data_IF_583479854277
#
_entry.id   IF_583479854277
#
_cell.length_a   1.000
_cell.length_b   1.000
_cell.length_c   1.000
_cell.angle_alpha   90.00
_cell.angle_beta   90.00
_cell.angle_gamma   90.00
#
_symmetry.space_group_name_H-M   'P 1'
#
loop_
_entity.id
_entity.type
_entity.pdbx_description
1 polymer ?
#
# COMPACT_ATOMS: atom_id res chain seq x y z
N UNK A 1 8.34 -25.82 23.03
CA UNK A 1 9.18 -25.53 22.13
C UNK A 1 9.09 -24.92 20.51
N UNK A 2 9.62 -23.64 21.05
CA UNK A 2 9.93 -22.27 19.97
C UNK A 2 10.05 -23.07 18.74
N UNK A 3 8.94 -22.92 17.52
CA UNK A 3 9.23 -22.94 15.79
C UNK A 3 9.87 -22.33 16.13
N UNK A 4 10.82 -22.31 14.78
CA UNK A 4 12.19 -21.49 14.15
C UNK A 4 11.20 -20.26 13.45
N UNK A 5 11.05 -19.35 14.03
CA UNK A 5 10.33 -18.14 12.95
C UNK A 5 10.92 -17.82 11.90
N UNK A 6 12.33 -18.01 11.83
CA UNK A 6 12.91 -17.50 10.31
C UNK A 6 12.89 -18.38 9.65
N UNK A 7 12.09 -20.00 9.07
CA UNK A 7 11.64 -20.69 8.39
C UNK A 7 10.14 -19.83 7.98
N UNK A 8 9.53 -19.20 8.28
CA UNK A 8 8.45 -18.25 7.37
C UNK A 8 8.70 -17.41 6.74
N UNK A 9 9.84 -16.39 7.15
CA UNK A 9 10.14 -15.76 6.23
C UNK A 9 10.54 -16.07 5.18
N UNK A 10 11.63 -16.85 5.56
CA UNK A 10 12.35 -17.84 4.24
C UNK A 10 11.10 -18.28 3.17
N UNK A 11 10.30 -18.86 3.64
CA UNK A 11 8.67 -19.23 2.78
C UNK A 11 8.26 -17.88 2.32
N UNK A 12 8.00 -17.11 2.78
CA UNK A 12 7.08 -16.07 2.26
C UNK A 12 8.05 -15.26 1.38
N UNK A 13 9.30 -14.61 1.48
CA UNK A 13 10.39 -14.59 0.39
C UNK A 13 10.56 -15.17 -0.78
N UNK A 14 10.73 -16.62 -0.66
CA UNK A 14 10.60 -17.70 -1.67
C UNK A 14 9.34 -17.25 -2.48
N UNK A 15 7.76 -17.20 -1.85
CA UNK A 15 7.23 -17.09 -2.79
C UNK A 15 6.90 -16.19 -2.96
N UNK A 16 7.45 -14.70 -3.09
CA UNK A 16 7.15 -13.58 -3.54
C UNK A 16 8.63 -13.47 -4.65
N UNK A 17 9.38 -14.19 -5.02
CA UNK A 17 10.63 -14.42 -5.59
C UNK A 17 9.89 -15.77 -6.69
N UNK A 18 9.16 -16.50 -6.06
CA UNK A 18 8.65 -17.37 -7.20
C UNK A 18 7.49 -17.06 -8.06
N UNK A 19 6.53 -16.00 -7.76
CA UNK A 19 5.80 -15.34 -8.25
C UNK A 19 6.25 -14.29 -9.54
N UNK A 20 7.30 -13.51 -8.88
CA UNK A 20 7.83 -12.30 -9.90
C UNK A 20 8.38 -13.27 -11.18
N UNK A 21 9.18 -14.43 -10.51
CA UNK A 21 9.49 -15.61 -11.99
C UNK A 21 8.31 -15.99 -12.67
N UNK A 22 7.69 -16.48 -12.29
CA UNK A 22 6.09 -16.58 -13.31
C UNK A 22 6.02 -15.30 -14.01
N UNK A 23 6.31 -14.08 -13.45
CA UNK A 23 5.74 -12.94 -14.10
C UNK A 23 6.62 -12.52 -15.23
N UNK A 24 8.19 -12.95 -14.70
CA UNK A 24 8.67 -13.20 -15.82
C UNK A 24 8.52 -13.81 -17.18
N UNK A 25 8.67 -15.03 -16.85
CA UNK A 25 8.66 -16.26 -17.37
C UNK A 25 7.16 -16.03 -18.68
N UNK A 26 5.68 -15.41 -17.93
CA UNK A 26 4.47 -15.81 -18.71
C UNK A 26 3.88 -14.29 -18.84
N UNK A 27 4.35 -12.88 -19.19
CA UNK A 27 3.89 -11.48 -19.05
C UNK A 27 2.62 -11.43 -19.16
N UNK A 28 1.90 -12.62 -20.14
CA UNK A 28 0.23 -13.03 -20.61
C UNK A 28 -0.53 -12.71 -18.86
N UNK A 29 0.02 -13.55 -17.61
CA UNK A 29 -0.59 -13.38 -16.76
C UNK A 29 0.43 -12.16 -15.70
N UNK A 30 0.77 -11.43 -16.25
CA UNK A 30 1.02 -10.13 -15.06
C UNK A 30 -0.06 -9.98 -14.39
N UNK A 31 -1.17 -8.76 -14.87
CA UNK A 31 -2.16 -8.54 -13.92
C UNK A 31 -2.94 -9.94 -13.37
N UNK A 32 -2.79 -10.83 -13.42
CA UNK A 32 -3.39 -12.30 -12.25
C UNK A 32 -1.68 -12.04 -11.04
N UNK A 33 -0.81 -12.22 -11.41
CA UNK A 33 0.23 -11.62 -11.03
C UNK A 33 -0.05 -10.52 -10.13
N UNK A 34 -0.18 -9.32 -10.55
CA UNK A 34 -0.21 -8.25 -9.01
C UNK A 34 -1.43 -8.48 -8.49
N UNK A 35 -2.53 -8.79 -8.61
CA UNK A 35 -3.18 -9.24 -7.80
C UNK A 35 -3.37 -9.92 -6.71
N UNK A 36 -2.60 -11.20 -6.91
CA UNK A 36 -2.41 -12.40 -6.04
C UNK A 36 -1.01 -11.37 -5.08
N UNK A 37 -0.16 -10.62 -5.59
CA UNK A 37 0.53 -9.97 -4.88
C UNK A 37 0.13 -9.13 -3.97
N UNK A 38 -0.75 -7.91 -4.66
CA UNK A 38 -1.74 -6.99 -3.75
C UNK A 38 -2.38 -7.76 -2.81
N UNK A 39 -3.21 -8.54 -2.81
CA UNK A 39 -4.33 -9.04 -2.06
C UNK A 39 -3.32 -10.15 -1.17
N UNK A 40 -2.32 -10.44 -1.14
CA UNK A 40 -1.07 -11.14 -0.05
C UNK A 40 -0.61 -10.07 0.54
N UNK A 41 -0.21 -8.93 0.53
CA UNK A 41 0.09 -7.55 1.07
C UNK A 41 -1.06 -7.05 1.61
N UNK A 42 -2.18 -6.92 1.34
CA UNK A 42 -3.56 -6.83 2.40
C UNK A 42 -3.98 -7.91 2.78
N UNK A 43 -3.47 -9.35 3.14
CA UNK A 43 -3.75 -10.40 3.85
C UNK A 43 -2.73 -10.08 4.94
N UNK A 44 -1.21 -9.78 4.67
CA UNK A 44 -0.61 -9.47 5.68
C UNK A 44 -0.68 -8.12 6.73
N UNK A 45 -1.46 -7.31 5.90
CA UNK A 45 -1.83 -6.04 6.99
C UNK A 45 -2.82 -6.28 7.64
N UNK A 46 -4.01 -7.23 7.47
CA UNK A 46 -4.73 -7.82 8.01
C UNK A 46 -4.40 -8.73 9.00
N UNK A 47 -3.37 -9.62 8.83
CA UNK A 47 -3.14 -10.54 9.76
C UNK A 47 -2.58 -9.87 10.85
N UNK A 48 -1.96 -8.49 10.59
CA UNK A 48 -0.76 -8.06 11.50
C UNK A 48 -2.18 -7.39 12.84
N UNK A 49 -3.32 -6.89 12.16
CA UNK A 49 -3.83 -5.93 12.91
C UNK A 49 -4.99 -7.38 13.59
N UNK A 50 -5.95 -8.09 12.93
CA UNK A 50 -6.50 -9.29 13.22
C UNK A 50 -5.99 -10.11 14.11
N UNK A 51 -4.66 -11.34 13.03
CA UNK A 51 -4.49 -12.03 13.90
C UNK A 51 -3.56 -11.75 15.02
N UNK A 52 -2.59 -10.66 15.12
CA UNK A 52 -1.84 -10.26 16.17
C UNK A 52 -2.24 -9.64 17.55
N UNK A 53 -3.23 -8.10 16.84
CA UNK A 53 -3.95 -7.85 18.13
C UNK A 53 -5.24 -8.11 18.24
N UNK A 54 -5.65 -9.12 17.53
CA UNK A 54 -7.02 -9.20 17.77
C UNK A 54 -8.24 -8.02 17.88
N UNK A 55 -7.56 -7.43 16.98
CA UNK A 55 -8.37 -5.87 16.84
C UNK A 55 -9.12 -6.11 15.16
N UNK A 56 -10.21 -6.13 14.97
CA UNK A 56 -10.72 -6.18 13.79
C UNK A 56 -10.63 -4.95 12.99
N UNK A 57 -9.83 -4.00 11.86
CA UNK A 57 -9.81 -3.59 11.47
C UNK A 57 -10.14 -3.28 10.01
N UNK A 58 -11.06 -1.95 10.25
CA UNK A 58 -11.68 -1.92 8.39
C UNK A 58 -10.88 -0.67 8.03
N UNK A 59 -9.90 0.11 8.41
CA UNK A 59 -9.52 1.59 8.28
C UNK A 59 -8.33 1.32 6.87
N UNK A 60 -7.96 0.15 6.64
CA UNK A 60 -7.08 -0.37 5.70
C UNK A 60 -7.50 0.19 4.16
N UNK A 61 -8.66 0.88 3.45
CA UNK A 61 -9.05 1.31 3.27
C UNK A 61 -8.79 2.49 2.89
N UNK A 62 -8.18 3.68 3.92
CA UNK A 62 -8.24 4.83 4.11
C UNK A 62 -6.68 5.17 3.75
N UNK A 63 -6.52 3.70 4.32
CA UNK A 63 -4.44 4.11 4.10
C UNK A 63 -4.15 3.88 2.29
N UNK A 64 -4.73 2.70 2.00
CA UNK A 64 -4.34 2.53 0.69
C UNK A 64 -5.07 3.38 -0.65
N UNK A 65 -6.20 4.33 0.06
CA UNK A 65 -6.50 5.58 -0.93
C UNK A 65 -5.41 6.47 -0.65
N UNK A 66 -4.97 7.23 0.57
CA UNK A 66 -3.91 8.09 0.85
C UNK A 66 -2.69 7.37 0.07
N UNK A 67 -2.07 6.33 0.14
CA UNK A 67 -0.84 6.12 -0.73
C UNK A 67 -1.21 5.89 -2.51
N UNK A 68 -2.25 5.72 -2.92
CA UNK A 68 -2.97 5.97 -4.46
C UNK A 68 -2.79 7.28 -4.68
N UNK A 69 -3.55 8.20 -3.79
CA UNK A 69 -3.19 10.01 -4.06
C UNK A 69 -1.96 10.45 -3.85
N UNK A 70 -1.37 9.42 -3.03
CA UNK A 70 0.00 10.52 -2.83
C UNK A 70 0.77 9.90 -3.83
N UNK A 71 0.93 8.70 -4.65
CA UNK A 71 1.63 8.31 -5.56
C UNK A 71 0.93 9.60 -7.23
N UNK A 72 -0.08 10.05 -6.72
CA UNK A 72 -1.11 10.16 -8.20
C UNK A 72 -0.75 11.88 -8.06
N UNK A 73 -0.69 12.54 -6.61
CA UNK A 73 -0.46 13.92 -6.52
C UNK A 73 1.30 14.32 -7.77
N UNK A 74 2.11 13.40 -7.03
CA UNK A 74 3.72 13.56 -7.61
C UNK A 74 3.92 13.33 -8.74
N UNK A 75 3.01 12.43 -9.32
CA UNK A 75 3.05 12.02 -10.66
C UNK A 75 2.83 13.61 -11.85
N UNK A 76 1.56 13.77 -11.57
CA UNK A 76 0.67 15.25 -11.89
C UNK A 76 1.29 16.22 -11.58
N UNK A 77 2.62 16.73 -10.60
CA UNK A 77 3.42 17.78 -10.29
C UNK A 77 4.21 17.45 -10.78
N UNK A 78 4.89 16.39 -11.31
CA UNK A 78 6.32 16.24 -12.04
C UNK A 78 5.66 16.35 -13.38
N UNK A 79 4.70 15.97 -13.74
CA UNK A 79 4.10 16.29 -15.08
C UNK A 79 3.72 17.65 -15.89
N UNK A 80 3.47 18.53 -14.64
CA UNK A 80 2.64 19.52 -14.71
C UNK A 80 3.59 20.77 -14.41
N UNK A 81 5.55 20.38 -14.04
CA UNK A 81 6.03 21.27 -13.59
C UNK A 81 7.56 21.05 -14.74
N UNK A 82 7.31 19.73 -15.37
CA UNK A 82 8.01 19.71 -16.56
C UNK A 82 9.48 18.97 -15.83
N UNK A 83 9.32 18.52 -15.02
CA UNK A 83 10.54 17.74 -13.99
C UNK A 83 10.95 16.77 -14.64
N UNK A 84 12.33 16.27 -14.56
CA UNK A 84 12.41 15.55 -14.79
C UNK A 84 11.83 13.82 -14.64
N UNK A 85 11.11 13.05 -15.18
CA UNK A 85 10.72 11.80 -14.96
C UNK A 85 10.83 11.01 -13.77
N UNK A 86 12.09 11.03 -13.50
CA UNK A 86 12.71 9.58 -12.58
C UNK A 86 11.84 10.10 -11.24
N UNK A 87 11.76 11.82 -11.15
CA UNK A 87 11.73 12.17 -10.05
C UNK A 87 10.18 11.94 -9.51
N UNK A 88 9.37 11.58 -10.42
CA UNK A 88 7.98 11.06 -10.09
C UNK A 88 8.00 9.64 -9.20
N UNK A 89 9.27 8.82 -9.71
CA UNK A 89 9.53 7.63 -9.16
C UNK A 89 9.45 7.44 -7.89
N UNK A 90 10.36 8.47 -7.34
CA UNK A 90 10.83 8.79 -6.19
C UNK A 90 9.68 9.52 -5.18
N UNK A 91 9.50 10.45 -5.76
CA UNK A 91 8.49 11.27 -5.27
C UNK A 91 7.31 10.78 -4.86
N UNK A 92 6.64 9.66 -5.77
CA UNK A 92 5.31 8.85 -5.48
C UNK A 92 5.49 8.58 -4.20
N UNK A 93 6.39 7.37 -3.87
CA UNK A 93 6.28 6.56 -2.90
C UNK A 93 6.54 6.99 -1.83
N UNK A 94 6.81 8.88 -1.36
CA UNK A 94 7.71 9.47 -0.61
C UNK A 94 6.24 10.12 -0.18
N UNK A 95 5.38 10.75 -1.39
CA UNK A 95 4.43 11.14 -0.71
C UNK A 95 3.05 9.94 -0.57
N UNK A 96 3.16 9.00 -0.93
CA UNK A 96 2.39 7.97 -0.33
C UNK A 96 2.52 7.83 1.04
N UNK A 97 3.40 7.45 1.46
CA UNK A 97 4.18 7.28 3.14
C UNK A 97 3.68 8.30 3.86
N UNK A 98 4.52 9.68 3.61
CA UNK A 98 4.23 10.81 4.26
C UNK A 98 2.32 11.00 4.67
N UNK A 99 1.59 10.86 3.43
CA UNK A 99 0.51 10.67 3.96
C UNK A 99 -0.70 9.85 4.96
N UNK A 100 -0.01 8.42 4.29
CA UNK A 100 -0.11 7.37 4.86
C UNK A 100 -0.31 7.67 6.09
N UNK A 101 1.30 7.79 6.93
CA UNK A 101 2.13 8.17 7.96
C UNK A 101 0.81 9.28 8.88
N UNK A 102 1.34 10.43 8.07
CA UNK A 102 0.32 11.64 8.65
C UNK A 102 -1.05 11.15 9.44
N UNK A 103 -2.46 10.32 8.61
CA UNK A 103 -3.35 9.96 8.76
C UNK A 103 -3.00 8.55 10.14
N UNK A 104 -2.26 7.74 9.82
CA UNK A 104 -2.12 6.98 10.51
C UNK A 104 -1.31 7.27 12.02
N UNK A 105 -0.67 8.12 12.56
CA UNK A 105 -0.72 8.85 13.87
C UNK A 105 -1.69 9.69 14.15
N UNK A 106 -2.38 10.06 12.96
CA UNK A 106 -3.47 10.74 13.75
C UNK A 106 -4.72 10.01 14.26
N UNK A 107 -4.93 9.02 13.40
CA UNK A 107 -6.12 7.98 13.79
C UNK A 107 -5.30 6.79 14.95
N UNK A 108 -4.14 6.45 14.90
CA UNK A 108 -3.57 5.47 15.89
C UNK A 108 -3.63 6.34 17.35
N UNK A 109 -3.15 7.50 17.03
CA UNK A 109 -3.48 8.05 18.60
C UNK A 109 -4.94 8.14 18.99
N UNK A 110 -6.00 8.11 18.38
CA UNK A 110 -7.12 7.73 19.17
C UNK A 110 -7.48 6.80 19.08
N UNK A 111 -7.84 5.53 17.92
CA UNK A 111 -7.97 4.06 17.76
C UNK A 111 -7.91 3.43 19.10
N UNK A 112 -6.51 3.47 18.97
CA UNK A 112 -5.43 2.84 20.16
C UNK A 112 -6.43 2.66 21.23
N UNK A 113 -6.63 3.69 21.41
CA UNK A 113 -7.45 4.01 22.69
C UNK A 113 -8.53 3.36 23.18
N UNK A 114 -9.52 2.61 22.46
CA UNK A 114 -10.91 1.70 21.87
C UNK A 114 -10.41 0.27 21.96
N UNK A 115 -11.42 -0.18 22.66
CA UNK A 115 -11.30 -1.74 22.89
C UNK A 115 -12.29 -2.71 21.79
N UNK A 116 -11.99 -3.88 21.54
CA UNK A 116 -12.88 -4.85 20.68
C UNK A 116 -13.78 -3.94 19.89
N UNK A 117 -15.20 -3.71 19.76
CA UNK A 117 -16.02 -3.21 19.01
C UNK A 117 -15.82 -2.27 18.23
N UNK A 118 -15.96 -1.00 19.72
CA UNK A 118 -15.83 0.07 19.47
C UNK A 118 -14.40 1.06 18.61
N UNK A 119 -12.84 0.03 18.42
CA UNK A 119 -12.24 0.18 17.60
C UNK A 119 -12.71 -0.08 16.01
N UNK A 120 -13.60 -1.37 15.51
CA UNK A 120 -14.00 -1.58 14.23
C UNK A 120 -15.09 -0.52 13.96
N UNK A 121 -15.93 0.22 14.74
CA UNK A 121 -16.58 1.23 14.22
C UNK A 121 -16.13 2.24 14.41
N UNK A 122 -15.06 2.84 15.08
CA UNK A 122 -13.93 3.65 15.11
C UNK A 122 -13.35 3.88 13.38
N UNK A 123 -12.89 3.22 13.26
CA UNK A 123 -12.29 2.69 12.01
C UNK A 123 -12.78 2.95 10.47
N UNK A 124 -14.41 2.23 10.44
CA UNK A 124 -15.22 2.20 9.25
C UNK A 124 -15.57 3.89 9.55
N UNK A 125 -15.54 4.67 10.75
CA UNK A 125 -15.91 6.02 10.70
C UNK A 125 -14.48 6.89 9.91
N UNK A 126 -13.53 6.60 10.35
CA UNK A 126 -12.35 7.12 9.21
C UNK A 126 -12.17 6.83 7.91
N UNK A 127 -12.82 5.66 7.57
CA UNK A 127 -12.99 5.52 6.11
C UNK A 127 -14.41 6.61 5.32
N UNK A 128 -15.19 6.84 5.88
CA UNK A 128 -16.18 7.22 5.57
C UNK A 128 -16.10 8.52 5.37
N UNK A 129 -15.65 9.47 7.07
CA UNK A 129 -14.87 10.52 7.02
C UNK A 129 -13.71 11.25 5.51
N UNK A 130 -12.99 9.98 5.65
CA UNK A 130 -11.67 10.98 4.89
C UNK A 130 -12.59 10.86 2.94
N UNK A 131 -13.90 10.03 2.84
CA UNK A 131 -14.46 9.56 1.59
C UNK A 131 -15.23 10.88 1.55
N UNK A 132 -16.24 11.30 2.37
CA UNK A 132 -16.60 12.71 2.47
C UNK A 132 -15.63 13.89 2.77
N UNK A 133 -14.92 13.32 3.29
CA UNK A 133 -13.34 14.76 3.25
C UNK A 133 -12.94 14.92 1.24
N UNK A 134 -12.71 13.99 0.65
CA UNK A 134 -12.83 13.92 -0.48
C UNK A 134 -13.56 14.75 -1.46
N UNK A 135 -14.55 13.84 -1.65
CA UNK A 135 -15.47 14.27 -2.05
C UNK A 135 -16.32 15.70 -1.88
N UNK A 136 -16.99 15.68 -0.61
CA UNK A 136 -17.50 17.23 -0.11
C UNK A 136 -16.54 18.62 -0.81
N UNK A 137 -15.09 18.46 -0.14
CA UNK A 137 -14.11 18.96 -0.35
C UNK A 137 -13.74 19.17 -1.99
N UNK A 138 -13.89 18.36 -2.64
CA UNK A 138 -13.49 17.98 -4.30
C UNK A 138 -11.84 17.72 -4.43
N UNK A 139 -11.13 17.72 -3.28
CA UNK A 139 -9.84 17.52 -2.81
C UNK A 139 -9.60 16.25 -4.02
N UNK A 140 -8.37 16.20 -4.64
CA UNK A 140 -7.78 15.10 -5.57
C UNK A 140 -8.81 14.30 -6.45
N UNK A 141 -9.86 15.56 -7.48
CA UNK A 141 -10.40 15.03 -8.02
C UNK A 141 -11.74 14.92 -7.90
N UNK A 142 -12.29 14.48 -5.84
CA UNK A 142 -13.33 13.86 -5.44
C UNK A 142 -13.68 13.16 -5.77
N UNK A 143 -15.17 12.62 -6.26
CA UNK A 143 -15.51 11.65 -6.26
C UNK A 143 -15.08 10.45 -8.22
N UNK A 144 -14.67 11.23 -8.83
CA UNK A 144 -13.86 10.94 -10.24
C UNK A 144 -12.46 10.44 -10.13
N UNK A 145 -12.02 11.27 -8.82
CA UNK A 145 -10.70 10.38 -8.27
C UNK A 145 -9.54 11.39 -9.64
N UNK A 146 -8.13 10.75 -9.04
CA UNK A 146 -7.22 11.02 -9.98
C UNK A 146 -7.08 10.32 -11.22
N UNK A 147 -6.86 11.03 -12.58
CA UNK A 147 -6.67 10.32 -13.99
C UNK A 147 -5.50 11.13 -14.32
N UNK A 148 -4.57 9.92 -14.10
CA UNK A 148 -2.82 9.99 -14.45
C UNK A 148 -1.98 9.50 -16.06
N UNK A 149 -3.01 8.83 -16.82
CA UNK A 149 -2.54 8.19 -17.44
C UNK A 149 -2.17 8.58 -18.22
N UNK A 150 -2.80 10.29 -18.62
CA UNK A 150 -2.27 11.49 -20.14
C UNK A 150 -0.49 11.44 -19.17
N UNK A 151 -0.76 12.21 -17.93
CA UNK A 151 0.37 12.54 -17.23
C UNK A 151 1.43 11.36 -17.16
N UNK A 152 1.44 10.20 -17.26
CA UNK A 152 2.48 9.32 -17.43
C UNK A 152 3.37 9.33 -18.51
N UNK A 153 1.79 9.17 -19.99
CA UNK A 153 2.47 9.15 -20.94
C UNK A 153 3.11 10.76 -21.13
N UNK A 154 2.76 11.53 -21.18
CA UNK A 154 3.95 13.19 -21.27
C UNK A 154 5.23 12.90 -20.81
N UNK A 155 5.27 11.89 -19.74
CA UNK A 155 6.34 11.84 -18.72
C UNK A 155 7.38 10.69 -19.32
N UNK A 156 6.97 9.85 -19.80
CA UNK A 156 7.80 8.53 -20.27
C UNK A 156 7.15 8.16 -21.39
N UNK A 157 6.23 8.86 -22.18
CA UNK A 157 6.08 8.46 -23.87
C UNK A 157 5.11 7.18 -23.63
N UNK A 158 4.64 6.58 -24.49
CA UNK A 158 3.75 5.54 -24.77
C UNK A 158 4.81 4.49 -24.22
N UNK A 159 5.67 3.81 -24.71
CA UNK A 159 6.33 2.78 -24.14
C UNK A 159 7.19 2.87 -22.73
N UNK A 160 7.24 3.84 -22.62
CA UNK A 160 7.74 4.36 -20.95
C UNK A 160 6.21 3.90 -20.18
N UNK A 161 4.91 4.71 -20.68
CA UNK A 161 3.56 4.03 -19.47
C UNK A 161 3.38 3.04 -19.62
N UNK A 162 3.48 1.76 -20.75
CA UNK A 162 3.89 0.23 -20.62
C UNK A 162 4.13 0.02 -19.15
N UNK A 163 5.70 0.16 -19.68
CA UNK A 163 6.80 -0.45 -18.88
C UNK A 163 6.44 0.31 -17.09
N UNK A 164 5.91 1.31 -16.87
CA UNK A 164 5.74 1.82 -15.20
C UNK A 164 4.60 1.30 -14.56
N UNK A 165 3.52 1.25 -15.99
CA UNK A 165 2.21 0.52 -15.34
C UNK A 165 2.55 -0.58 -15.07
N UNK A 166 2.94 -1.72 -15.66
CA UNK A 166 3.38 -3.16 -15.97
C UNK A 166 4.40 -3.46 -14.59
N UNK A 167 5.72 -3.48 -15.76
CA UNK A 167 6.96 -3.69 -14.80
C UNK A 167 7.40 -2.92 -13.29
N UNK A 168 7.62 -1.68 -13.46
CA UNK A 168 7.62 -0.72 -12.07
C UNK A 168 7.04 -0.96 -11.33
N UNK A 169 5.33 -0.75 -11.07
CA UNK A 169 4.30 -1.47 -10.59
C UNK A 169 4.25 -2.37 -9.38
N UNK A 170 4.78 -3.75 -10.58
CA UNK A 170 4.48 -4.61 -10.01
C UNK A 170 5.64 -4.88 -9.26
N UNK A 171 6.68 -4.56 -9.67
CA UNK A 171 8.05 -5.01 -8.73
C UNK A 171 8.02 -3.98 -7.56
N UNK A 172 7.30 -2.62 -7.33
CA UNK A 172 7.44 -2.05 -6.44
C UNK A 172 6.33 -2.44 -5.54
N UNK A 173 5.16 -3.27 -6.03
CA UNK A 173 4.23 -3.27 -5.26
C UNK A 173 4.98 -5.24 -4.68
N UNK A 174 5.44 -5.83 -5.27
CA UNK A 174 6.51 -7.10 -4.76
C UNK A 174 7.39 -6.57 -3.87
N UNK A 175 8.04 -5.32 -3.83
CA UNK A 175 8.95 -5.53 -2.72
C UNK A 175 8.20 -4.91 -1.51
N UNK A 176 6.87 -3.65 -1.61
CA UNK A 176 6.02 -3.63 -0.53
C UNK A 176 5.21 -4.66 0.39
N UNK A 177 5.29 -6.17 -0.23
CA UNK A 177 4.63 -6.96 0.16
C UNK A 177 5.81 -7.58 0.95
N UNK A 178 6.97 -7.67 0.32
CA UNK A 178 8.30 -8.12 0.91
C UNK A 178 8.32 -7.68 1.95
N UNK A 179 8.68 -6.07 2.14
CA UNK A 179 8.99 -5.56 3.24
C UNK A 179 7.34 -5.76 4.06
N UNK A 180 6.56 -5.56 3.86
CA UNK A 180 5.34 -6.16 5.12
C UNK A 180 5.29 -7.45 5.56
N UNK A 181 5.89 -8.92 4.88
CA UNK A 181 6.30 -9.51 5.21
C UNK A 181 7.72 -9.50 6.48
N UNK A 182 8.74 -8.51 5.96
CA UNK A 182 9.75 -8.27 7.09
C UNK A 182 9.13 -7.86 8.48
N UNK A 183 8.48 -6.87 8.08
CA UNK A 183 7.44 -6.06 9.39
C UNK A 183 6.79 -7.25 10.53
N UNK A 184 6.02 -8.17 9.60
CA UNK A 184 5.33 -8.96 10.69
C UNK A 184 6.03 -10.39 11.15
N UNK A 185 7.25 -10.05 10.13
CA UNK A 185 8.51 -11.47 11.06
C UNK A 185 8.81 -10.60 12.42
N UNK A 186 9.67 -8.95 11.93
CA UNK A 186 9.84 -8.38 13.51
C UNK A 186 9.12 -8.34 14.29
N UNK A 187 7.66 -7.97 14.17
CA UNK A 187 6.95 -7.76 14.96
C UNK A 187 6.33 -9.13 15.89
N UNK A 188 6.96 -10.32 15.26
CA UNK A 188 6.41 -11.63 15.59
C UNK A 188 7.47 -12.14 16.88
N UNK A 189 8.70 -11.59 15.80
CA UNK A 189 9.89 -11.93 17.33
C UNK A 189 10.50 -10.81 18.21
N UNK A 190 9.37 -9.78 18.00
CA UNK A 190 9.43 -8.52 19.34
C UNK A 190 8.36 -8.89 20.12
N UNK A 191 8.92 -8.46 21.84
CA UNK A 191 8.17 -8.43 22.87
C UNK A 191 7.38 -7.78 23.14
N UNK A 192 6.56 -6.80 21.69
CA UNK A 192 5.16 -5.52 21.94
C UNK A 192 4.06 -7.02 22.20
N UNK A 193 3.34 -7.27 22.74
CA UNK A 193 2.20 -8.08 23.10
C UNK A 193 2.07 -8.71 24.53
N UNK A 194 3.25 -8.68 25.24
CA UNK A 194 3.22 -9.64 26.31
C UNK A 194 2.86 -8.84 27.51
N UNK A 195 2.59 -7.60 27.22
CA UNK A 195 2.06 -6.25 28.50
C UNK A 195 0.80 -6.30 28.39
#
# INVERSE_FOLDING_TARGET
MVRPHWIQILVALAFYISIWGVRELYPEYSQLVTLIIFYTALGQAFNIFLGMTGYVDFGYVAFLALGMYGGGLAVQYVAASGLPPELALVLGPLQAVMLASAVALAVGGVALRLRGAYFAIATIGVNEGLRYLIEGAKIWGGGEGLIMARDLRTLFGDEGFSYITTVYADTFLAFTAAAAAIVTWILKNSRIGYG
#
